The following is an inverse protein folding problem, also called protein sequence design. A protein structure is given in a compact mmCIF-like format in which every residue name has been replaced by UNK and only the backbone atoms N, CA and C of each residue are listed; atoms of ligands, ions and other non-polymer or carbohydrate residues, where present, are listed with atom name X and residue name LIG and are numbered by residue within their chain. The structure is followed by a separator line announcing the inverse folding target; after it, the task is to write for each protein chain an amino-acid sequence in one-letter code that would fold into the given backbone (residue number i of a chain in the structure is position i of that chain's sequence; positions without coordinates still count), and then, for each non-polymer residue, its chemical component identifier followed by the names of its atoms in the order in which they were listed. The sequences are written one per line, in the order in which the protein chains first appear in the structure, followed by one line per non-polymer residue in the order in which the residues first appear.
data_IF_659771933861
#
_entry.id   IF_659771933861
#
_cell.length_a   1.000
_cell.length_b   1.000
_cell.length_c   1.000
_cell.angle_alpha   90.00
_cell.angle_beta   90.00
_cell.angle_gamma   90.00
#
_symmetry.space_group_name_H-M   'P 1'
#
loop_
_entity.id
_entity.type
_entity.pdbx_description
1 polymer ?
#
# COMPACT_ATOMS: atom_id res chain seq x y z
N UNK A 1 42.91 4.07 -3.20
CA UNK A 1 42.41 4.21 -3.24
C UNK A 1 42.58 3.92 -3.06
N UNK A 2 41.88 3.81 -3.13
CA UNK A 2 41.22 3.89 -2.76
C UNK A 2 41.03 3.29 -2.73
N UNK A 3 40.92 3.51 -2.76
CA UNK A 3 39.86 3.45 -2.76
C UNK A 3 39.21 3.34 -2.51
N UNK A 4 39.49 3.05 -2.40
CA UNK A 4 38.60 3.30 -2.05
C UNK A 4 37.40 3.35 -1.93
N UNK A 5 37.68 3.30 -2.23
CA UNK A 5 37.18 3.25 -1.84
C UNK A 5 36.53 3.15 -2.54
N UNK A 6 36.60 2.82 -2.55
CA UNK A 6 35.81 2.66 -2.65
C UNK A 6 35.31 3.00 -2.49
N UNK A 7 34.75 3.02 -2.51
CA UNK A 7 33.50 3.39 -1.93
C UNK A 7 33.69 3.24 -2.22
N UNK A 8 33.27 2.96 -2.68
CA UNK A 8 31.93 3.56 -2.84
C UNK A 8 31.58 3.23 -2.84
N UNK A 9 31.47 3.28 -3.06
CA UNK A 9 30.70 3.32 -2.64
C UNK A 9 29.90 3.23 -3.30
N UNK A 10 29.59 4.01 -3.36
CA UNK A 10 29.00 3.90 -3.56
C UNK A 10 28.39 4.06 -3.01
N UNK A 11 28.32 4.41 -2.98
CA UNK A 11 27.71 4.63 -2.79
C UNK A 11 26.58 4.88 -2.62
N UNK A 12 25.89 5.13 -2.54
CA UNK A 12 24.53 5.30 -2.06
C UNK A 12 24.03 3.90 -1.56
N UNK A 13 23.88 2.88 -2.72
CA UNK A 13 23.22 1.19 -2.13
C UNK A 13 24.52 0.68 -0.96
N UNK A 14 25.50 0.99 -0.83
CA UNK A 14 25.92 0.62 0.25
C UNK A 14 25.34 0.74 1.81
N UNK A 15 25.03 2.81 1.50
CA UNK A 15 24.16 2.79 2.41
C UNK A 15 23.33 2.17 3.14
N UNK A 16 22.11 1.95 1.77
CA UNK A 16 20.96 0.86 2.72
C UNK A 16 21.21 -0.10 2.89
N UNK A 17 22.24 -0.56 2.54
CA UNK A 17 22.98 -2.57 2.37
C UNK A 17 22.98 -2.12 4.21
N UNK A 18 23.50 -1.43 4.97
CA UNK A 18 23.93 -1.40 5.91
C UNK A 18 22.74 -1.15 6.76
N UNK A 19 21.33 -1.17 6.54
CA UNK A 19 20.12 -1.51 7.32
C UNK A 19 20.09 -2.51 8.57
N UNK A 20 19.54 -2.05 9.55
CA UNK A 20 19.80 -3.16 10.56
C UNK A 20 18.85 -4.31 10.19
N UNK A 21 18.16 -5.41 10.63
CA UNK A 21 17.99 -6.97 10.25
C UNK A 21 16.32 -6.52 10.31
N UNK A 22 15.90 -7.14 9.38
CA UNK A 22 14.64 -6.53 9.04
C UNK A 22 13.59 -8.06 9.89
N UNK A 23 14.14 -7.94 11.33
CA UNK A 23 13.84 -8.85 12.24
C UNK A 23 11.93 -8.53 12.13
N UNK A 24 11.30 -7.30 11.90
CA UNK A 24 9.61 -7.38 11.92
C UNK A 24 9.57 -7.28 10.44
N UNK A 25 7.96 -7.67 10.53
CA UNK A 25 7.56 -7.44 8.82
C UNK A 25 7.53 -6.36 8.68
N UNK A 26 7.32 -5.26 9.23
CA UNK A 26 7.23 -4.14 9.14
C UNK A 26 8.41 -3.38 8.71
N UNK A 27 9.52 -3.47 8.87
CA UNK A 27 11.11 -3.70 8.34
C UNK A 27 11.06 -3.76 7.38
N UNK A 28 10.46 -5.16 6.75
CA UNK A 28 10.92 -6.02 5.68
C UNK A 28 10.09 -5.31 4.84
N UNK A 29 8.68 -4.77 4.90
CA UNK A 29 8.09 -3.62 4.16
C UNK A 29 8.71 -2.44 3.45
N UNK A 30 9.25 -1.90 4.32
CA UNK A 30 10.27 -0.67 3.86
C UNK A 30 11.30 -1.21 3.79
N UNK A 31 11.93 -2.13 3.59
CA UNK A 31 13.13 -2.35 2.78
C UNK A 31 12.69 -3.24 1.25
N UNK A 32 11.77 -3.84 1.16
CA UNK A 32 11.57 -4.55 0.27
C UNK A 32 10.18 -3.99 -0.37
N UNK A 33 11.33 -2.99 -2.22
CA UNK A 33 10.16 -2.74 -3.00
C UNK A 33 9.30 -3.31 -3.72
N UNK A 34 9.43 -4.86 -3.43
CA UNK A 34 8.54 -5.53 -4.69
C UNK A 34 7.00 -5.81 -3.54
N UNK A 35 7.05 -5.52 -2.36
CA UNK A 35 5.96 -5.09 -1.11
C UNK A 35 5.00 -4.28 -2.01
N UNK A 36 5.58 -3.17 -2.50
CA UNK A 36 4.75 -1.98 -2.59
C UNK A 36 4.14 -2.37 -4.30
N UNK A 37 5.22 -2.46 -4.68
CA UNK A 37 4.83 -2.97 -6.32
C UNK A 37 3.74 -4.17 -6.28
N UNK A 38 3.84 -4.88 -5.66
CA UNK A 38 2.75 -6.08 -5.23
C UNK A 38 0.94 -5.39 -4.88
N UNK A 39 1.62 -4.49 -4.43
CA UNK A 39 0.30 -4.24 -3.47
C UNK A 39 -0.28 -3.11 -4.56
N UNK A 40 0.38 -2.15 -5.22
CA UNK A 40 -0.12 -1.41 -6.32
C UNK A 40 -0.94 -2.05 -7.63
N UNK A 41 -0.38 -3.29 -8.07
CA UNK A 41 -0.90 -4.27 -9.11
C UNK A 41 -1.96 -4.79 -8.48
N UNK A 42 -2.02 -5.25 -7.10
CA UNK A 42 -2.95 -5.96 -7.07
C UNK A 42 -4.34 -4.89 -7.16
N UNK A 43 -3.95 -3.73 -6.13
CA UNK A 43 -5.16 -2.98 -6.95
C UNK A 43 -5.90 -2.69 -8.02
N UNK A 44 -4.32 -2.56 -8.79
CA UNK A 44 -4.87 -2.27 -10.55
C UNK A 44 -5.96 -3.29 -10.96
N UNK A 45 -5.47 -5.03 -10.42
CA UNK A 45 -6.41 -5.83 -10.92
C UNK A 45 -7.93 -5.75 -10.25
N UNK A 46 -7.94 -5.71 -8.89
CA UNK A 46 -8.87 -5.26 -8.33
C UNK A 46 -9.75 -4.44 -9.24
N UNK A 47 -9.64 -3.37 -9.43
CA UNK A 47 -10.21 -2.22 -9.76
C UNK A 47 -10.33 -2.12 -11.35
N UNK A 48 -9.56 -2.86 -12.05
CA UNK A 48 -9.92 -2.84 -13.18
C UNK A 48 -9.23 -1.81 -14.17
N UNK A 49 -7.94 -1.05 -13.60
CA UNK A 49 -7.72 0.40 -14.17
C UNK A 49 -6.07 0.01 -13.90
N UNK A 50 -5.86 1.32 -14.16
CA UNK A 50 -4.06 1.24 -14.11
C UNK A 50 -4.27 2.31 -12.72
N UNK A 51 -3.28 2.34 -12.04
CA UNK A 51 -3.60 3.66 -11.67
C UNK A 51 -2.57 4.72 -12.01
N UNK A 52 -2.51 5.93 -11.51
CA UNK A 52 -1.11 7.19 -11.74
C UNK A 52 0.15 6.45 -12.28
N UNK A 53 0.71 7.20 -12.78
CA UNK A 53 2.25 6.35 -13.39
C UNK A 53 3.22 7.20 -12.33
N UNK A 54 4.17 6.34 -12.48
CA UNK A 54 4.88 6.77 -11.15
C UNK A 54 5.26 6.04 -9.81
N UNK A 55 6.22 6.25 -8.80
CA UNK A 55 6.24 5.09 -7.41
C UNK A 55 5.14 4.76 -6.72
N UNK A 56 5.26 4.45 -5.90
CA UNK A 56 3.77 3.74 -5.12
C UNK A 56 3.18 4.93 -4.46
N UNK A 57 3.67 6.24 -4.10
CA UNK A 57 2.79 7.17 -3.56
C UNK A 57 2.09 7.37 -4.73
N UNK A 58 3.13 7.79 -5.53
CA UNK A 58 2.11 8.38 -6.93
C UNK A 58 0.78 7.96 -7.19
N UNK A 59 1.26 6.59 -7.44
CA UNK A 59 -0.45 5.98 -7.54
C UNK A 59 -1.42 5.68 -7.01
N UNK A 60 -1.32 6.07 -5.51
CA UNK A 60 -2.16 6.12 -4.41
C UNK A 60 -2.42 7.77 -4.01
N UNK A 61 -1.70 8.84 -4.45
CA UNK A 61 -1.90 9.63 -3.77
C UNK A 61 -3.04 10.69 -3.54
N UNK A 62 -4.15 10.35 -4.85
CA UNK A 62 -5.25 11.15 -5.33
C UNK A 62 -6.55 10.33 -4.16
N UNK A 63 -6.17 9.00 -3.57
CA UNK A 63 -6.92 8.40 -3.24
C UNK A 63 -7.76 7.10 -3.75
N UNK A 64 -7.84 8.16 -5.00
CA UNK A 64 -9.04 7.51 -5.97
C UNK A 64 -9.47 5.79 -6.09
N UNK A 65 -7.76 5.43 -6.36
CA UNK A 65 -8.30 3.98 -6.44
C UNK A 65 -8.28 3.63 -5.43
N UNK A 66 -7.71 3.86 -3.91
CA UNK A 66 -8.09 3.34 -2.89
C UNK A 66 -9.59 3.03 -2.67
N UNK A 67 -9.86 4.35 -2.97
CA UNK A 67 -11.67 4.04 -2.65
C UNK A 67 -12.45 3.06 -3.82
N UNK A 68 -11.78 3.04 -4.92
CA UNK A 68 -12.45 2.11 -5.92
C UNK A 68 -12.33 1.18 -5.06
N UNK A 69 -10.61 0.19 -4.53
CA UNK A 69 -10.74 -0.68 -4.32
C UNK A 69 -11.65 -1.26 -3.07
N UNK A 70 -12.06 -0.64 -2.37
CA UNK A 70 -13.76 -0.92 -1.27
C UNK A 70 -14.51 -0.91 -1.76
N UNK A 71 -14.92 0.31 -2.73
CA UNK A 71 -16.44 -0.11 -3.28
C UNK A 71 -16.50 -1.20 -4.34
N UNK A 72 -15.61 -2.22 -4.57
CA UNK A 72 -15.32 -2.81 -5.55
C UNK A 72 -15.62 -4.64 -4.48
N UNK A 73 -15.10 -4.20 -3.16
CA UNK A 73 -15.42 -4.87 -1.78
C UNK A 73 -16.50 -5.22 -2.14
N UNK A 74 -17.22 -3.63 -1.00
CA UNK A 74 -18.68 -3.57 -0.84
C UNK A 74 -19.16 -2.36 -1.33
N UNK A 75 -19.89 -2.42 -2.83
CA UNK A 75 -20.43 -1.19 -3.32
C UNK A 75 -21.00 -0.16 -2.53
N UNK A 76 -21.21 0.79 -3.09
CA UNK A 76 -21.67 2.09 -2.58
C UNK A 76 -21.27 2.29 -1.23
N UNK A 77 -19.56 1.55 -0.45
CA UNK A 77 -18.76 2.34 0.69
C UNK A 77 -18.52 3.36 0.79
N UNK A 78 -18.37 4.55 -0.36
CA UNK A 78 -18.07 5.44 -1.15
C UNK A 78 -18.61 6.41 -1.65
N UNK A 79 -19.96 6.75 -1.59
CA UNK A 79 -20.58 6.79 -2.52
C UNK A 79 -20.24 8.26 -3.52
N UNK A 80 -19.28 8.74 -2.75
CA UNK A 80 -19.03 9.87 -3.65
C UNK A 80 -16.93 10.21 -3.53
N UNK A 81 -16.87 10.07 -4.58
CA UNK A 81 -15.11 9.71 -4.98
C UNK A 81 -14.53 11.21 -5.55
N UNK A 82 -13.86 12.00 -4.70
CA UNK A 82 -13.35 13.41 -5.62
C UNK A 82 -12.53 12.92 -6.46
N UNK A 83 -12.57 13.45 -8.38
CA UNK A 83 -11.57 13.42 -9.19
C UNK A 83 -11.01 14.75 -9.13
N UNK A 84 -10.90 15.91 -7.96
CA UNK A 84 -10.37 16.97 -8.46
C UNK A 84 -9.01 16.85 -8.13
N UNK A 85 -8.40 17.33 -8.92
CA UNK A 85 -6.61 17.54 -8.37
C UNK A 85 -6.50 18.11 -6.88
N UNK A 86 -7.04 18.75 -6.58
CA UNK A 86 -7.07 19.69 -5.18
C UNK A 86 -6.41 18.63 -4.77
N UNK A 87 -5.91 19.13 -3.63
CA UNK A 87 -4.86 18.48 -2.13
C UNK A 87 -5.82 18.08 -1.33
N UNK A 88 -7.01 18.87 -1.26
CA UNK A 88 -8.14 18.98 0.11
C UNK A 88 -9.00 17.78 -0.39
N UNK A 89 -9.33 17.86 -1.88
CA UNK A 89 -10.07 16.28 -2.20
C UNK A 89 -9.03 15.30 -2.29
N UNK A 90 -7.99 14.85 -2.39
CA UNK A 90 -7.69 14.14 -2.37
C UNK A 90 -6.89 13.79 -1.07
N UNK A 91 -7.13 14.36 -0.46
CA UNK A 91 -6.75 14.34 0.92
C UNK A 91 -8.36 13.11 1.44
N UNK A 92 -9.33 14.26 1.38
CA UNK A 92 -10.88 13.67 1.71
C UNK A 92 -10.66 12.09 0.94
N UNK A 93 -10.53 11.89 -0.01
CA UNK A 93 -10.79 10.28 -0.51
C UNK A 93 -9.71 9.74 0.25
N UNK A 94 -8.73 9.75 0.76
CA UNK A 94 -7.84 8.95 1.72
C UNK A 94 -8.55 8.44 3.21
N UNK A 95 -8.98 9.75 3.52
CA UNK A 95 -9.92 9.77 4.75
C UNK A 95 -11.07 8.32 4.59
N UNK A 96 -12.13 8.82 3.20
CA UNK A 96 -12.82 7.99 3.39
C UNK A 96 -12.08 6.43 3.06
N UNK A 97 -11.34 6.32 2.08
CA UNK A 97 -10.74 4.97 2.62
C UNK A 97 -10.65 4.35 3.66
N UNK A 98 -10.14 5.50 4.30
CA UNK A 98 -9.81 4.79 6.05
C UNK A 98 -10.83 4.92 6.48
N UNK A 99 -11.76 5.38 6.61
CA UNK A 99 -13.50 5.29 7.40
C UNK A 99 -13.70 3.61 6.93
N UNK A 100 -13.80 3.89 5.53
CA UNK A 100 -14.37 2.16 4.99
C UNK A 100 -13.58 1.23 5.47
N UNK A 101 -12.48 1.12 6.04
CA UNK A 101 -11.61 0.24 6.08
C UNK A 101 -11.95 -0.54 7.53
N UNK A 102 -12.26 0.90 8.48
CA UNK A 102 -12.67 0.61 9.97
C UNK A 102 -13.70 -0.35 9.99
N UNK A 103 -14.92 0.26 9.16
CA UNK A 103 -16.27 -0.30 9.20
C UNK A 103 -15.67 -1.81 8.79
N UNK A 104 -15.29 -2.18 7.55
CA UNK A 104 -15.07 -3.40 7.13
C UNK A 104 -14.50 -4.28 8.12
N UNK A 105 -13.65 -3.52 8.96
CA UNK A 105 -13.02 -4.76 9.93
C UNK A 105 -11.56 -4.47 10.18
N UNK A 106 -10.61 -3.93 9.42
CA UNK A 106 -9.53 -3.64 9.37
C UNK A 106 -9.20 -3.23 10.88
N UNK A 107 -8.28 -3.48 11.50
CA UNK A 107 -7.52 -3.50 12.87
C UNK A 107 -7.12 -2.01 12.97
N UNK A 108 -7.13 -1.02 13.88
CA UNK A 108 -6.54 -0.17 13.59
C UNK A 108 -4.72 0.19 14.06
N UNK A 109 -4.47 -1.17 14.30
CA UNK A 109 -3.05 -1.20 14.19
C UNK A 109 -2.52 -1.28 12.71
N UNK A 110 -3.01 -1.40 11.67
CA UNK A 110 -2.63 -1.66 10.46
C UNK A 110 -2.96 -0.20 9.27
N UNK A 111 -3.78 0.60 10.34
CA UNK A 111 -4.53 1.63 9.42
C UNK A 111 -3.76 2.39 9.59
N UNK A 112 -3.46 3.65 8.56
CA UNK A 112 -2.35 4.74 8.63
C UNK A 112 -3.12 6.12 9.05
N UNK A 113 -2.08 7.19 8.91
CA UNK A 113 -2.95 8.60 8.93
C UNK A 113 -3.07 9.13 7.56
N UNK A 114 -3.62 9.92 7.11
CA UNK A 114 -3.78 10.48 5.45
C UNK A 114 -2.54 11.03 5.20
N UNK A 115 -2.14 11.65 5.90
CA UNK A 115 -0.67 12.70 5.57
C UNK A 115 0.94 11.52 5.83
N UNK A 116 0.24 10.13 6.52
CA UNK A 116 1.10 8.69 5.72
C UNK A 116 1.41 8.30 4.56
N UNK A 117 0.64 8.70 3.70
CA UNK A 117 0.42 8.94 2.35
C UNK A 117 0.46 9.95 1.76
N UNK A 118 -0.42 10.58 1.79
CA UNK A 118 -0.62 12.24 1.40
C UNK A 118 0.91 13.23 1.35
N UNK A 119 1.91 12.51 2.51
CA UNK A 119 3.01 13.42 2.66
C UNK A 119 4.34 12.54 2.88
N UNK A 120 3.93 10.92 2.43
CA UNK A 120 4.85 10.06 2.30
C UNK A 120 5.34 9.66 3.65
N UNK A 121 4.92 9.78 4.61
CA UNK A 121 5.12 10.16 5.84
C UNK A 121 5.91 8.77 6.72
N UNK A 122 4.53 7.50 6.11
CA UNK A 122 4.66 6.63 6.29
C UNK A 122 4.29 5.22 5.62
N UNK A 123 5.11 5.27 4.19
CA UNK A 123 4.69 4.58 2.92
C UNK A 123 4.43 2.99 3.92
N UNK A 124 5.30 2.30 4.46
CA UNK A 124 5.08 1.31 4.31
C UNK A 124 3.65 1.05 5.22
N UNK A 125 3.77 1.73 6.13
CA UNK A 125 1.88 1.10 6.96
C UNK A 125 1.36 1.60 6.27
N UNK A 126 0.98 2.20 4.81
CA UNK A 126 0.10 2.17 4.26
C UNK A 126 0.23 1.11 3.41
N UNK A 127 1.22 0.18 2.92
CA UNK A 127 1.32 -0.83 2.41
C UNK A 127 1.28 -1.94 3.19
N UNK A 128 1.33 -2.00 4.67
CA UNK A 128 0.88 -2.87 5.79
C UNK A 128 -1.01 -3.00 5.44
N UNK A 129 -1.44 -1.60 5.38
CA UNK A 129 -2.71 -1.91 5.82
C UNK A 129 -3.25 -2.38 4.40
N UNK A 130 -2.76 -2.26 3.27
CA UNK A 130 -3.36 -2.94 2.09
C UNK A 130 -3.22 -4.78 1.92
N UNK A 131 -2.14 -5.04 2.28
CA UNK A 131 -1.93 -6.52 2.98
C UNK A 131 -2.92 -6.71 3.59
N UNK A 132 -3.01 -6.43 4.71
CA UNK A 132 -4.16 -6.66 6.03
C UNK A 132 -5.82 -6.36 5.11
N UNK A 133 -5.73 -5.78 4.52
CA UNK A 133 -7.13 -5.36 3.91
C UNK A 133 -7.48 -6.48 3.00
N UNK A 134 -6.61 -6.88 2.09
CA UNK A 134 -6.44 -8.20 1.32
C UNK A 134 -6.85 -9.56 2.01
N UNK A 135 -6.19 -9.45 3.36
CA UNK A 135 -6.86 -11.12 4.02
C UNK A 135 -7.58 -10.58 4.97
N UNK A 136 -8.33 -9.44 4.67
CA UNK A 136 -9.91 -9.34 5.68
C UNK A 136 -10.72 -9.71 4.72
N UNK A 137 -10.66 -9.60 3.18
CA UNK A 137 -11.48 -9.81 2.36
C UNK A 137 -11.54 -11.05 1.95
N UNK A 138 -10.28 -12.13 1.74
CA UNK A 138 -10.00 -13.31 1.49
C UNK A 138 -10.91 -14.73 2.85
N UNK A 139 -10.80 -13.62 4.49
CA UNK A 139 -11.41 -14.37 5.52
C UNK A 139 -12.62 -13.87 5.49
N UNK A 140 -13.26 -13.16 4.99
CA UNK A 140 -14.56 -12.25 5.62
C UNK A 140 -15.72 -12.71 4.34
N UNK A 141 -15.11 -11.93 3.20
CA UNK A 141 -15.71 -11.95 1.88
C UNK A 141 -15.65 -13.00 1.23
N UNK A 142 -16.67 -14.52 1.18
CA UNK A 142 -16.15 -15.59 0.28
C UNK A 142 -16.54 -15.64 -1.04
N UNK A 143 -17.59 -14.57 -1.17
CA UNK A 143 -18.17 -14.63 -2.57
C UNK A 143 -17.08 -13.38 -3.29
N UNK A 144 -16.52 -13.05 -3.04
CA UNK A 144 -15.30 -12.79 -3.58
C UNK A 144 -14.18 -13.76 -3.82
N UNK A 145 -13.81 -13.80 -5.35
CA UNK A 145 -13.14 -14.59 -5.93
C UNK A 145 -11.66 -13.81 -6.88
N UNK A 146 -11.68 -12.60 -6.53
CA UNK A 146 -11.03 -12.06 -7.30
C UNK A 146 -9.55 -12.32 -6.55
N UNK A 147 -8.71 -11.65 -7.26
CA UNK A 147 -6.57 -11.70 -7.13
C UNK A 147 -6.79 -11.01 -5.25
N UNK A 148 -6.05 -12.44 -4.71
CA UNK A 148 -5.69 -11.66 -3.29
C UNK A 148 -4.23 -11.33 -3.22
N UNK A 149 -3.94 -10.21 -1.87
CA UNK A 149 -2.30 -9.74 -1.76
C UNK A 149 -1.93 -10.27 -1.12
N UNK A 150 -0.24 -10.91 -0.86
CA UNK A 150 0.73 -11.00 0.23
C UNK A 150 0.27 -13.07 0.52
N UNK A 151 -0.87 -13.92 -0.08
CA UNK A 151 -0.86 -15.13 -0.22
C UNK A 151 0.46 -15.82 -0.13
N UNK A 152 0.97 -15.06 -1.11
CA UNK A 152 1.94 -15.96 -2.16
C UNK A 152 3.52 -16.49 -0.97
N UNK A 153 2.74 -14.93 0.09
CA UNK A 153 4.50 -15.66 0.73
C UNK A 153 4.35 -16.88 1.61
N UNK A 154 3.63 -17.52 1.28
CA UNK A 154 3.56 -18.22 1.94
C UNK A 154 2.91 -19.37 1.34
N UNK A 155 3.31 -19.14 0.66
CA UNK A 155 3.18 -20.54 0.24
C UNK A 155 3.60 -20.97 -0.23
N UNK A 156 3.87 -20.59 -0.49
CA UNK A 156 3.78 -20.75 -0.91
C UNK A 156 4.75 -22.03 -0.14
N UNK A 157 4.42 -21.99 0.18
CA UNK A 157 4.55 -23.04 0.29
C UNK A 157 4.85 -23.53 0.46
N UNK A 158 4.52 -23.27 0.48
CA UNK A 158 4.39 -24.37 0.98
C UNK A 158 4.22 -24.55 0.56
#
# INVERSE_FOLDING_TARGET
MGRMGKMSPSRGQAAWTMLPSPSTPSARFARDASAGLKARHWVEEVIGRRLPEGDFAAGFKDGQGLCELVNTFRPASIPKIERSASPFHQMANISSFLKACRILGVSEHVLFETLDLFNENRLPQVVRCLFSLSELVRTTMPSYHGPYLGAPDKPEVD
#
